data_IF_392029029387
#
_entry.id   IF_392029029387
#
_cell.length_a   1.000
_cell.length_b   1.000
_cell.length_c   1.000
_cell.angle_alpha   90.00
_cell.angle_beta   90.00
_cell.angle_gamma   90.00
#
_symmetry.space_group_name_H-M   'P 1'
#
loop_
_entity.id
_entity.type
_entity.pdbx_description
1 polymer ?
#
# COMPACT_ATOMS: atom_id res chain seq x y z
N UNK A 1 -1.53 -3.77 -2.88
CA UNK A 1 -2.74 -2.98 -2.76
C UNK A 1 -2.74 -1.50 -1.50
N UNK A 2 -3.18 -1.91 -0.49
CA UNK A 2 -2.50 -0.61 0.45
C UNK A 2 -1.01 0.20 0.55
N UNK A 3 -0.57 -0.52 0.32
CA UNK A 3 1.66 0.20 0.01
C UNK A 3 1.23 0.91 -1.29
N UNK A 4 0.74 0.28 -1.84
CA UNK A 4 0.31 1.33 -3.64
C UNK A 4 -0.61 2.36 -3.22
N UNK A 5 -1.23 2.75 -2.93
CA UNK A 5 -2.77 3.29 -1.87
C UNK A 5 -1.80 4.26 -1.49
N UNK A 6 -0.83 3.95 -0.46
CA UNK A 6 -0.28 5.18 0.38
C UNK A 6 0.38 5.40 -0.02
N UNK A 7 1.47 4.84 -1.19
CA UNK A 7 2.42 5.68 -2.06
C UNK A 7 2.17 6.33 -2.82
N UNK A 8 1.14 6.47 -3.38
CA UNK A 8 0.24 7.50 -4.43
C UNK A 8 0.34 8.59 -3.61
N UNK A 9 -0.44 8.68 -2.05
CA UNK A 9 -0.81 9.84 -1.26
C UNK A 9 0.37 9.90 -0.38
N UNK A 10 1.00 9.32 0.52
CA UNK A 10 2.38 9.54 1.34
C UNK A 10 2.95 10.83 0.99
N UNK A 11 3.74 10.64 -0.67
CA UNK A 11 4.15 12.08 -0.71
C UNK A 11 4.30 12.77 -1.06
N UNK A 12 2.48 13.79 -0.56
CA UNK A 12 2.47 15.11 -0.31
C UNK A 12 2.08 15.03 1.10
N UNK A 13 2.70 14.10 2.22
CA UNK A 13 2.55 14.75 3.22
C UNK A 13 4.00 14.28 4.37
N UNK A 14 5.13 14.15 3.10
CA UNK A 14 6.46 14.26 3.48
C UNK A 14 7.25 15.34 3.65
N UNK A 15 7.45 15.96 4.71
CA UNK A 15 8.74 17.13 4.97
C UNK A 15 9.12 17.17 3.71
N UNK A 16 9.71 18.39 2.50
CA UNK A 16 10.64 18.25 1.96
C UNK A 16 12.24 19.09 2.30
N UNK A 17 12.22 19.24 4.01
CA UNK A 17 13.46 20.13 4.03
C UNK A 17 13.99 18.94 5.20
N UNK A 18 15.30 19.14 4.47
CA UNK A 18 16.27 18.36 5.89
C UNK A 18 16.46 17.08 5.07
N UNK A 19 16.51 15.85 5.91
CA UNK A 19 16.09 14.91 5.95
C UNK A 19 14.30 14.07 5.69
N UNK A 20 14.25 13.47 4.08
CA UNK A 20 12.65 13.80 3.84
C UNK A 20 12.18 12.70 4.78
N UNK A 21 10.91 13.03 5.65
CA UNK A 21 10.34 12.11 6.46
C UNK A 21 8.69 12.69 6.59
N UNK A 22 7.60 11.31 6.95
CA UNK A 22 6.31 11.92 7.86
C UNK A 22 6.98 12.56 9.03
N UNK A 23 6.05 13.61 9.42
CA UNK A 23 6.79 13.99 10.84
C UNK A 23 5.42 12.64 11.97
N UNK A 24 5.54 13.23 13.46
CA UNK A 24 4.85 12.69 14.20
C UNK A 24 2.84 12.96 13.91
N UNK A 25 2.66 11.68 13.96
CA UNK A 25 1.13 11.45 13.76
C UNK A 25 0.39 12.12 12.38
N UNK A 26 1.71 12.27 11.34
CA UNK A 26 0.72 11.89 10.05
C UNK A 26 0.50 11.33 9.18
N UNK A 27 0.79 9.82 9.80
CA UNK A 27 0.18 8.57 9.12
C UNK A 27 -0.82 8.58 9.36
N UNK A 28 -1.79 8.67 10.73
CA UNK A 28 -3.09 8.44 10.91
C UNK A 28 -4.11 9.96 10.39
N UNK A 29 -3.27 10.75 9.73
CA UNK A 29 -4.14 12.10 8.67
C UNK A 29 -4.12 11.64 7.37
N UNK A 30 -3.79 10.30 6.72
CA UNK A 30 -3.84 9.83 5.79
C UNK A 30 -4.92 9.18 5.28
N UNK A 31 -5.62 9.56 4.55
CA UNK A 31 -7.13 8.90 3.82
C UNK A 31 -6.35 8.59 2.44
N UNK A 32 -6.64 7.10 2.85
CA UNK A 32 -6.67 6.26 1.35
C UNK A 32 -8.31 6.00 1.22
N UNK A 33 -8.34 5.88 -0.08
CA UNK A 33 -9.73 5.00 -0.29
C UNK A 33 -9.16 3.32 -1.00
N UNK A 34 -10.01 2.21 -0.12
CA UNK A 34 -9.58 1.12 -0.37
C UNK A 34 -10.79 0.54 -0.71
N UNK A 35 -10.86 -0.75 -1.73
CA UNK A 35 -12.06 -1.26 -2.13
C UNK A 35 -12.93 -1.99 -1.06
N UNK A 36 -13.78 -2.75 -1.39
CA UNK A 36 -14.70 -3.52 -0.08
C UNK A 36 -13.97 -4.72 0.16
N UNK A 37 -14.19 -5.24 1.72
CA UNK A 37 -13.85 -6.29 1.91
C UNK A 37 -13.68 -7.31 0.97
N UNK A 38 -14.70 -7.88 0.41
CA UNK A 38 -15.18 -9.29 -0.30
C UNK A 38 -13.78 -8.87 -1.50
N UNK A 39 -13.81 -8.05 -2.45
CA UNK A 39 -13.01 -7.20 -3.22
C UNK A 39 -11.47 -7.43 -3.12
N UNK A 40 -10.93 -6.89 -1.40
CA UNK A 40 -9.53 -7.13 -1.42
C UNK A 40 -8.80 -8.28 -0.85
N UNK A 41 -10.33 -9.34 -0.48
CA UNK A 41 -10.65 -11.02 -0.68
C UNK A 41 -9.79 -11.46 -1.80
N UNK A 42 -10.40 -11.12 -2.64
CA UNK A 42 -10.39 -11.60 -4.08
C UNK A 42 -9.34 -11.38 -4.87
N UNK A 43 -8.97 -9.98 -4.71
CA UNK A 43 -7.46 -9.54 -5.16
C UNK A 43 -6.50 -10.11 -4.40
N UNK A 44 -6.37 -10.18 -3.27
CA UNK A 44 -5.13 -11.12 -2.51
C UNK A 44 -5.40 -12.39 -2.86
N UNK A 45 -6.64 -12.97 -2.92
CA UNK A 45 -5.94 -14.67 -3.45
C UNK A 45 -5.40 -14.93 -4.51
N UNK A 46 -5.50 -14.03 -5.74
CA UNK A 46 -5.19 -13.73 -7.04
C UNK A 46 -3.49 -13.67 -6.88
N UNK A 47 -3.18 -12.76 -6.03
CA UNK A 47 -1.72 -12.46 -6.08
C UNK A 47 -1.13 -13.67 -5.18
N UNK A 48 -1.85 -14.09 -4.17
CA UNK A 48 -1.57 -15.89 -3.64
C UNK A 48 -1.21 -17.05 -4.71
N UNK A 49 -1.80 -16.65 -5.83
CA UNK A 49 -2.20 -17.71 -6.66
C UNK A 49 -0.91 -17.68 -7.44
N UNK A 50 -0.74 -16.07 -7.97
CA UNK A 50 0.64 -15.69 -8.44
C UNK A 50 2.02 -16.39 -7.84
N UNK A 51 1.48 -16.01 -6.48
CA UNK A 51 3.32 -16.35 -6.25
C UNK A 51 3.50 -17.36 -5.74
N UNK A 52 2.53 -18.40 -5.93
CA UNK A 52 2.74 -19.58 -5.52
C UNK A 52 3.27 -20.61 -7.37
N UNK A 53 2.21 -20.10 -8.58
CA UNK A 53 3.04 -20.38 -9.70
C UNK A 53 4.43 -19.67 -9.92
N UNK A 54 4.95 -19.01 -9.61
CA UNK A 54 6.25 -17.91 -9.66
C UNK A 54 7.16 -19.01 -8.77
N UNK A 55 6.52 -19.42 -7.57
CA UNK A 55 7.62 -20.09 -6.74
C UNK A 55 7.64 -21.85 -7.10
N UNK A 56 6.61 -22.08 -7.97
CA UNK A 56 6.54 -23.97 -8.96
C UNK A 56 7.58 -23.58 -10.00
N UNK A 57 7.57 -22.57 -10.97
CA UNK A 57 8.24 -22.70 -11.89
C UNK A 57 10.07 -21.98 -11.47
N UNK A 58 10.38 -21.63 -10.02
CA UNK A 58 11.59 -22.01 -9.61
C UNK A 58 12.39 -23.04 -9.35
#
# INVERSE_FOLDING_TARGET
MVSEALNLIAYRFVSKVGNPKLMNNVMSEIEIYLPTLPEQQKIGNLFKQLDRLITLHK
#
